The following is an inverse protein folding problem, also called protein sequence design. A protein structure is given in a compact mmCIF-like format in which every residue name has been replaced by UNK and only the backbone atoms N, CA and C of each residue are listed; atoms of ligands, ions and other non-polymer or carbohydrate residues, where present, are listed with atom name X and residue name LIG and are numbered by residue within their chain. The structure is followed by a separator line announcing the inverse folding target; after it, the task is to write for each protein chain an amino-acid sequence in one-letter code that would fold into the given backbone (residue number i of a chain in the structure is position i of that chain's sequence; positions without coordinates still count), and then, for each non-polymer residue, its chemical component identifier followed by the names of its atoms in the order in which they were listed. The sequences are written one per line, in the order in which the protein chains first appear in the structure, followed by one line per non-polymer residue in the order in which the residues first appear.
data_IF_357212464230
#
_entry.id   IF_357212464230
#
_cell.length_a   1.000
_cell.length_b   1.000
_cell.length_c   1.000
_cell.angle_alpha   90.00
_cell.angle_beta   90.00
_cell.angle_gamma   90.00
#
_symmetry.space_group_name_H-M   'P 1'
#
loop_
_entity.id
_entity.type
_entity.pdbx_description
1 polymer ?
#
# COMPACT_ATOMS: atom_id res chain seq x y z
N UNK A 1 2.89 0.10 39.70
CA UNK A 1 3.45 -1.23 38.53
C UNK A 1 1.74 -1.67 37.73
N UNK A 2 0.61 -1.43 38.18
CA UNK A 2 -0.52 -1.94 37.15
C UNK A 2 -0.55 -0.97 36.13
N UNK A 3 -0.40 0.64 35.96
CA UNK A 3 -0.09 1.35 35.45
C UNK A 3 0.70 1.54 33.71
N UNK A 4 1.96 1.00 34.45
CA UNK A 4 2.64 0.78 33.00
C UNK A 4 2.70 -0.55 31.92
N UNK A 5 1.26 -1.03 32.35
CA UNK A 5 0.99 -2.83 32.07
C UNK A 5 -0.07 -2.03 31.03
N UNK A 6 -1.01 -1.16 31.18
CA UNK A 6 -2.36 -0.96 30.32
C UNK A 6 -1.90 0.20 29.89
N UNK A 7 -0.65 0.78 29.84
CA UNK A 7 -0.25 2.11 28.84
C UNK A 7 0.16 1.47 27.49
N UNK A 8 1.19 0.37 28.06
CA UNK A 8 1.90 -0.38 26.51
C UNK A 8 0.77 -1.34 26.34
N UNK A 9 -0.02 -1.28 26.91
CA UNK A 9 -1.30 -3.03 26.04
C UNK A 9 -1.53 -1.76 25.27
N UNK A 10 -2.66 -0.37 25.36
CA UNK A 10 -2.93 0.72 24.80
C UNK A 10 -1.62 1.04 23.71
N UNK A 11 -0.83 1.16 23.54
CA UNK A 11 0.63 1.15 22.52
C UNK A 11 0.39 -0.08 21.88
N UNK A 12 0.27 -1.58 22.01
CA UNK A 12 -0.03 -2.41 21.21
C UNK A 12 -0.65 -2.62 20.40
N UNK A 13 -2.10 -2.64 21.34
CA UNK A 13 -3.75 -2.64 20.51
C UNK A 13 -3.31 -1.52 19.51
N UNK A 14 -3.42 -0.11 19.53
CA UNK A 14 -2.94 0.51 19.13
C UNK A 14 -2.42 0.73 17.61
N UNK A 15 -1.15 -0.04 17.79
CA UNK A 15 -0.20 -0.34 16.72
C UNK A 15 -0.64 -1.34 15.63
N UNK A 16 -1.40 -2.77 16.20
CA UNK A 16 -2.09 -3.89 15.56
C UNK A 16 -3.05 -3.19 14.63
N UNK A 17 -3.97 -2.18 15.43
CA UNK A 17 -4.72 -2.37 15.03
C UNK A 17 -4.44 -1.17 13.60
N UNK A 18 -3.64 -0.17 13.55
CA UNK A 18 -3.12 0.52 12.81
C UNK A 18 -2.57 -0.24 11.26
N UNK A 19 -1.70 -1.19 12.00
CA UNK A 19 -1.01 -2.59 10.93
C UNK A 19 -2.06 -3.44 10.27
N UNK A 20 -3.06 -3.31 10.60
CA UNK A 20 -3.97 -4.57 10.28
C UNK A 20 -4.97 -3.79 9.39
N UNK A 21 -5.08 -2.29 9.58
CA UNK A 21 -5.48 -1.50 8.66
C UNK A 21 -4.74 -1.31 7.18
N UNK A 22 -3.67 -1.14 7.59
CA UNK A 22 -3.03 -0.90 6.36
C UNK A 22 -2.82 -2.00 5.19
N UNK A 23 -2.78 -2.99 5.99
CA UNK A 23 -2.52 -4.76 5.27
C UNK A 23 -4.41 -4.85 4.66
N UNK A 24 -5.30 -4.69 4.92
CA UNK A 24 -6.57 -4.92 4.07
C UNK A 24 -6.61 -3.47 3.65
N UNK A 25 -6.24 -2.42 3.47
CA UNK A 25 -6.30 -1.49 2.65
C UNK A 25 -5.08 -2.27 1.36
N UNK A 26 -3.66 -2.23 1.40
CA UNK A 26 -3.20 -3.23 0.92
C UNK A 26 -3.41 -4.14 -0.13
N UNK A 27 -4.42 -5.39 0.49
CA UNK A 27 -5.03 -6.09 -0.13
C UNK A 27 -6.21 -5.24 -1.30
N UNK A 28 -6.91 -4.93 -0.69
CA UNK A 28 -8.23 -4.03 -1.59
C UNK A 28 -7.38 -3.45 -2.67
N UNK A 29 -6.31 -2.63 -2.09
CA UNK A 29 -5.00 -2.35 -3.46
C UNK A 29 -5.22 -2.68 -4.42
N UNK A 30 -4.55 -4.26 -4.06
CA UNK A 30 -3.93 -5.31 -4.98
C UNK A 30 -5.24 -6.25 -5.64
N UNK A 31 -6.36 -6.21 -5.06
CA UNK A 31 -7.58 -6.86 -5.86
C UNK A 31 -8.31 -5.75 -7.00
N UNK A 32 -7.89 -4.52 -6.33
CA UNK A 32 -8.44 -3.47 -7.54
C UNK A 32 -7.38 -3.29 -8.98
N UNK A 33 -6.21 -3.57 -8.48
CA UNK A 33 -5.44 -3.77 -9.54
C UNK A 33 -5.43 -4.58 -10.10
N UNK A 34 -5.45 -6.14 -9.32
CA UNK A 34 -5.59 -7.39 -10.43
C UNK A 34 -7.00 -6.94 -11.17
N UNK A 35 -8.03 -6.78 -11.09
CA UNK A 35 -9.32 -6.43 -11.50
C UNK A 35 -8.85 -5.80 -12.81
N UNK A 36 -8.41 -4.73 -13.00
CA UNK A 36 -7.67 -3.69 -13.58
C UNK A 36 -7.28 -4.40 -14.90
N UNK A 37 -6.17 -5.15 -14.70
CA UNK A 37 -5.11 -5.91 -15.40
C UNK A 37 -5.51 -6.62 -15.97
N UNK A 38 -6.58 -7.78 -15.29
CA UNK A 38 -7.49 -8.92 -15.93
C UNK A 38 -8.48 -8.25 -16.86
N UNK A 39 -8.51 -6.57 -16.52
CA UNK A 39 -10.03 -7.02 -17.94
C UNK A 39 -8.62 -6.90 -19.49
N UNK A 40 -7.61 -6.66 -19.58
CA UNK A 40 -7.00 -6.45 -20.68
C UNK A 40 -6.03 -7.63 -21.46
N UNK A 41 -5.98 -8.63 -19.67
CA UNK A 41 -4.80 -9.81 -20.09
C UNK A 41 -5.81 -11.11 -20.33
N UNK A 42 -6.99 -10.96 -19.58
CA UNK A 42 -8.02 -12.38 -19.57
C UNK A 42 -6.80 -13.09 -18.89
N UNK A 43 -5.59 -13.33 -18.21
CA UNK A 43 -4.73 -14.78 -18.29
C UNK A 43 -4.24 -14.13 -16.50
N UNK A 44 -4.33 -15.49 -15.60
CA UNK A 44 -4.69 -15.60 -14.75
C UNK A 44 -2.41 -15.28 -14.46
N UNK A 45 -2.03 -16.14 -15.50
CA UNK A 45 -0.85 -16.38 -15.23
C UNK A 45 0.52 -14.70 -15.25
N UNK A 46 -0.47 -14.31 -16.11
CA UNK A 46 0.28 -12.82 -16.54
C UNK A 46 -0.19 -11.73 -15.52
N UNK A 47 -1.34 -11.77 -15.27
CA UNK A 47 -1.74 -11.03 -13.94
C UNK A 47 -1.26 -11.25 -12.41
N UNK A 48 -0.71 -12.40 -12.14
CA UNK A 48 0.00 -13.26 -11.09
C UNK A 48 1.89 -12.43 -11.15
N UNK A 49 2.19 -12.62 -12.43
CA UNK A 49 3.28 -11.84 -12.66
C UNK A 49 3.67 -10.60 -12.50
N UNK A 50 2.47 -9.97 -13.12
CA UNK A 50 2.59 -8.26 -13.17
C UNK A 50 2.15 -7.73 -11.62
N UNK A 51 1.38 -8.31 -10.79
CA UNK A 51 1.33 -8.63 -9.34
C UNK A 51 2.60 -8.42 -8.64
N UNK A 52 2.93 -9.86 -8.77
CA UNK A 52 4.74 -9.85 -8.17
C UNK A 52 5.37 -8.86 -8.66
N UNK A 53 5.37 -8.73 -9.68
CA UNK A 53 6.71 -7.64 -10.52
C UNK A 53 5.96 -6.51 -9.25
N UNK A 54 5.25 -5.98 -9.27
CA UNK A 54 5.18 -4.56 -8.63
C UNK A 54 5.18 -4.59 -7.49
N UNK A 55 5.52 -5.84 -7.23
CA UNK A 55 6.12 -5.73 -5.23
C UNK A 55 7.11 -5.17 -5.25
N UNK A 56 7.89 -6.65 -5.91
CA UNK A 56 9.61 -6.50 -6.12
C UNK A 56 9.96 -5.68 -7.00
N UNK A 57 9.89 -4.70 -7.29
CA UNK A 57 10.00 -3.43 -8.16
C UNK A 57 10.20 -2.44 -7.11
N UNK A 58 9.58 -2.57 -5.76
CA UNK A 58 9.88 -1.60 -4.53
C UNK A 58 11.40 -2.10 -3.86
N UNK A 59 11.48 -3.39 -4.34
CA UNK A 59 12.86 -3.75 -3.52
C UNK A 59 14.07 -3.09 -4.48
N UNK A 60 13.72 -2.94 -5.63
CA UNK A 60 14.71 -2.76 -7.02
C UNK A 60 15.75 -1.30 -6.77
N UNK A 61 17.07 -1.78 -6.67
CA UNK A 61 18.31 -1.03 -6.48
C UNK A 61 17.81 0.11 -7.07
N UNK A 62 16.90 0.26 -8.36
CA UNK A 62 16.44 1.47 -9.02
C UNK A 62 15.91 2.65 -8.52
N UNK A 63 14.86 1.84 -7.45
CA UNK A 63 14.26 2.70 -6.70
C UNK A 63 15.05 2.87 -5.51
N UNK A 64 16.25 3.05 -5.30
CA UNK A 64 16.70 3.50 -4.06
C UNK A 64 17.79 4.55 -4.20
N UNK A 65 17.38 5.62 -5.90
CA UNK A 65 18.14 6.60 -5.95
C UNK A 65 17.81 7.34 -5.39
N UNK A 66 18.83 8.62 -4.74
CA UNK A 66 18.44 9.17 -3.98
C UNK A 66 17.66 10.63 -4.63
N UNK A 67 17.66 10.60 -6.05
CA UNK A 67 16.82 11.42 -6.43
C UNK A 67 15.56 11.12 -7.12
N UNK A 68 15.30 9.84 -6.67
CA UNK A 68 13.61 9.33 -7.18
C UNK A 68 13.07 9.12 -5.71
N UNK A 69 13.50 9.47 -4.71
CA UNK A 69 13.03 9.19 -3.40
C UNK A 69 11.99 10.22 -2.74
N UNK A 70 11.61 10.88 -3.65
CA UNK A 70 10.83 12.03 -3.14
C UNK A 70 9.28 11.14 -3.78
N UNK A 71 9.74 11.03 -5.51
CA UNK A 71 8.48 10.67 -6.07
C UNK A 71 8.17 8.89 -5.63
N UNK A 72 8.85 8.61 -4.84
CA UNK A 72 8.63 6.58 -4.53
C UNK A 72 7.52 6.60 -3.62
N UNK A 73 7.65 7.51 -2.67
CA UNK A 73 6.47 7.54 -1.56
C UNK A 73 5.14 8.37 -2.13
N UNK A 74 4.86 8.54 -3.11
CA UNK A 74 3.62 8.55 -3.89
C UNK A 74 3.23 7.09 -4.74
N UNK A 75 4.03 6.15 -5.04
CA UNK A 75 3.79 4.75 -4.83
C UNK A 75 3.33 3.96 -4.40
N UNK A 76 1.79 3.37 -4.28
CA UNK A 76 1.31 2.35 -3.46
C UNK A 76 1.86 1.88 -2.81
N UNK A 77 3.13 0.99 -3.65
CA UNK A 77 3.79 -0.31 -3.47
C UNK A 77 4.78 0.33 -2.13
N UNK A 78 5.42 1.72 -2.16
CA UNK A 78 6.12 1.53 -1.01
C UNK A 78 5.85 1.97 -0.04
N UNK A 79 4.17 2.01 0.46
CA UNK A 79 3.68 1.55 1.99
C UNK A 79 3.59 0.01 2.51
N UNK A 80 4.53 -0.76 1.20
CA UNK A 80 4.26 -2.96 1.68
C UNK A 80 5.22 -2.67 2.69
N UNK A 81 5.78 -2.48 2.88
CA UNK A 81 7.09 -2.74 3.95
C UNK A 81 6.40 -2.76 5.22
N UNK A 82 5.56 -3.91 5.35
CA UNK A 82 4.69 -3.43 6.69
C UNK A 82 6.13 -3.79 8.06
N UNK A 83 7.16 -4.26 7.08
CA UNK A 83 8.20 -4.52 8.53
C UNK A 83 8.69 -3.18 8.66
N UNK A 84 9.00 -1.90 8.12
CA UNK A 84 9.49 -0.66 8.49
C UNK A 84 8.74 0.10 9.03
N UNK A 85 6.88 -0.31 8.93
CA UNK A 85 6.13 0.55 9.90
C UNK A 85 5.69 -0.05 10.78
N UNK A 86 6.29 -1.09 11.07
CA UNK A 86 5.26 -2.15 12.18
C UNK A 86 7.11 -1.91 13.09
N UNK A 87 7.90 -2.24 12.81
CA UNK A 87 9.42 -2.42 13.58
C UNK A 87 10.24 -1.19 14.27
N UNK A 88 9.81 -0.31 13.46
CA UNK A 88 10.65 0.64 13.69
C UNK A 88 9.96 1.92 14.98
N UNK A 89 8.75 1.76 15.31
CA UNK A 89 7.96 2.20 16.41
C UNK A 89 8.17 3.61 16.77
N UNK A 90 8.87 4.78 16.08
CA UNK A 90 9.44 6.13 16.39
C UNK A 90 8.28 7.19 15.83
N UNK A 91 7.47 7.13 17.60
CA UNK A 91 6.60 7.76 17.84
C UNK A 91 6.86 9.08 17.84
N UNK A 92 7.95 9.93 17.52
CA UNK A 92 8.32 11.43 17.98
C UNK A 92 9.34 11.91 16.42
N UNK A 93 9.73 10.61 15.40
CA UNK A 93 10.88 10.97 14.58
C UNK A 93 10.30 10.56 13.48
N UNK A 94 10.44 11.07 12.46
CA UNK A 94 9.85 10.93 11.11
C UNK A 94 10.98 9.61 10.87
N UNK A 95 10.18 8.30 9.92
CA UNK A 95 10.90 7.71 9.77
C UNK A 95 12.47 7.76 9.04
N UNK A 96 13.22 8.02 8.75
CA UNK A 96 14.50 8.56 8.35
C UNK A 96 13.84 9.74 6.91
N UNK A 97 12.71 9.92 6.82
CA UNK A 97 11.88 10.59 5.21
C UNK A 97 10.33 10.91 6.13
N UNK A 98 9.84 12.05 6.61
CA UNK A 98 8.66 12.72 6.72
C UNK A 98 7.67 12.34 5.79
N UNK A 99 7.81 11.63 4.49
CA UNK A 99 7.03 11.87 4.01
C UNK A 99 6.42 10.08 3.90
N UNK A 100 7.35 9.35 4.38
CA UNK A 100 6.38 7.84 4.90
C UNK A 100 5.41 8.20 6.01
N UNK A 101 4.40 8.77 6.09
CA UNK A 101 3.40 8.78 7.52
C UNK A 101 2.32 7.53 7.04
N UNK A 102 1.76 7.31 8.42
CA UNK A 102 0.48 6.30 8.01
C UNK A 102 -0.58 7.09 7.53
N UNK A 103 -0.67 8.19 7.71
CA UNK A 103 -1.76 9.01 6.90
C UNK A 103 -1.96 9.19 5.23
N UNK A 104 -0.29 9.14 4.88
CA UNK A 104 0.00 9.36 3.56
C UNK A 104 -0.22 8.03 3.52
N UNK A 105 0.20 6.18 3.74
CA UNK A 105 0.21 4.94 2.94
C UNK A 105 -1.73 5.25 3.25
N UNK A 106 -2.55 5.44 3.84
CA UNK A 106 -3.70 5.61 4.48
C UNK A 106 -4.61 5.96 2.46
N UNK A 107 -4.25 7.27 2.70
CA UNK A 107 -4.77 8.34 1.85
C UNK A 107 -4.35 7.62 0.15
N UNK A 108 -2.77 6.85 -0.22
CA UNK A 108 -2.92 6.70 -1.46
C UNK A 108 -3.09 5.65 -1.62
N UNK A 109 -3.14 4.45 -0.57
CA UNK A 109 -3.69 3.60 -0.94
C UNK A 109 -5.18 3.56 -1.50
N UNK A 110 -5.95 4.05 -0.74
CA UNK A 110 -7.69 4.59 -0.96
C UNK A 110 -7.59 5.14 -2.42
N UNK A 111 -6.89 6.35 -2.58
CA UNK A 111 -6.82 7.11 -4.09
C UNK A 111 -6.44 6.10 -5.43
N UNK A 112 -5.38 5.45 -4.96
CA UNK A 112 -5.10 4.13 -6.22
C UNK A 112 -5.89 3.17 -6.14
N UNK A 113 -6.75 2.55 -5.22
CA UNK A 113 -7.93 1.76 -5.19
C UNK A 113 -9.04 2.78 -6.34
N UNK A 114 -8.83 3.52 -5.75
CA UNK A 114 -10.39 4.14 -6.30
C UNK A 114 -10.37 4.67 -7.27
N UNK A 115 -8.91 4.94 -7.67
CA UNK A 115 -8.63 5.30 -9.31
C UNK A 115 -8.49 3.87 -10.45
N UNK A 116 -8.17 2.91 -10.02
CA UNK A 116 -8.18 1.52 -10.73
C UNK A 116 -9.56 1.29 -10.72
N UNK A 117 -10.20 1.35 -9.48
CA UNK A 117 -11.75 0.96 -9.99
C UNK A 117 -12.57 1.24 -10.70
N UNK A 118 -12.36 2.93 -10.56
CA UNK A 118 -13.70 4.14 -11.39
C UNK A 118 -13.00 3.73 -12.63
N UNK A 119 -11.67 3.51 -13.02
CA UNK A 119 -11.06 3.08 -14.21
C UNK A 119 -11.82 1.58 -14.98
N UNK A 120 -11.46 0.61 -14.44
CA UNK A 120 -12.45 -0.63 -14.37
C UNK A 120 -13.60 -0.47 -14.59
N UNK A 121 -14.69 -0.18 -14.06
CA UNK A 121 -15.61 0.50 -14.11
C UNK A 121 -16.08 1.41 -14.99
N UNK A 122 -15.13 2.07 -16.00
CA UNK A 122 -16.29 2.74 -17.01
C UNK A 122 -15.36 1.84 -18.34
N UNK A 123 -14.30 1.04 -18.20
CA UNK A 123 -13.96 0.42 -18.94
C UNK A 123 -15.08 -0.70 -19.13
N UNK A 124 -15.70 -1.15 -18.11
CA UNK A 124 -16.51 -2.60 -17.96
C UNK A 124 -17.97 -2.34 -18.91
N UNK A 125 -18.74 -0.67 -18.48
CA UNK A 125 -19.54 0.19 -18.94
C UNK A 125 -19.59 0.30 -20.51
N UNK A 126 -18.42 0.73 -21.06
CA UNK A 126 -18.32 1.08 -22.29
C UNK A 126 -18.19 -0.17 -22.89
N UNK A 127 -17.72 -0.94 -22.58
CA UNK A 127 -17.53 -2.37 -23.56
C UNK A 127 -19.03 -3.58 -23.20
N UNK A 128 -19.83 -2.75 -22.43
CA UNK A 128 -21.04 -3.61 -22.42
C UNK A 128 -22.15 -2.88 -23.16
N UNK A 129 -21.74 -1.33 -23.95
CA UNK A 129 -23.04 -0.64 -24.95
C UNK A 129 -22.51 -0.81 -26.33
N UNK A 130 -21.29 -1.41 -26.43
CA UNK A 130 -20.99 -2.02 -27.71
C UNK A 130 -21.14 -3.72 -27.84
#
# INVERSE_FOLDING_TARGET
MRENSSFLSMTVTAFNSRSLLLFLLFILFLSSLSFFISLFTGSVLINAGILLSSILLVESPFLQNDSLKSVIHLLPFSYADPYKVLIFSDYNSPIINPSVNFQNGVLCLLIYSAIFFSLSFGIVIRRKKF
#
